data_IF_113062541857
#
_entry.id   IF_113062541857
#
_cell.length_a   1.000
_cell.length_b   1.000
_cell.length_c   1.000
_cell.angle_alpha   90.00
_cell.angle_beta   90.00
_cell.angle_gamma   90.00
#
_symmetry.space_group_name_H-M   'P 1'
#
loop_
_entity.id
_entity.type
_entity.pdbx_description
1 polymer ?
#
# COMPACT_ATOMS: atom_id res chain seq x y z
N UNK A 1 -12.20 -12.89 29.59
CA UNK A 1 -12.49 -14.10 29.15
C UNK A 1 -13.88 -14.06 30.14
N UNK A 2 -13.55 -14.77 31.42
CA UNK A 2 -14.07 -15.20 32.39
C UNK A 2 -15.41 -14.31 32.21
N UNK A 3 -15.00 -13.05 32.25
CA UNK A 3 -16.14 -11.43 32.04
C UNK A 3 -17.10 -11.37 31.15
N UNK A 4 -16.53 -12.35 29.90
CA UNK A 4 -17.48 -12.66 29.04
C UNK A 4 -18.41 -13.73 28.80
N UNK A 5 -17.38 -14.70 29.27
CA UNK A 5 -18.49 -16.00 29.61
C UNK A 5 -19.60 -15.33 30.40
N UNK A 6 -19.48 -15.01 31.15
CA UNK A 6 -20.44 -13.98 32.57
C UNK A 6 -21.25 -13.28 31.50
N UNK A 7 -21.32 -13.15 31.02
CA UNK A 7 -22.36 -12.07 30.01
C UNK A 7 -21.86 -10.55 30.74
N UNK A 8 -20.63 -10.25 30.92
CA UNK A 8 -20.33 -8.96 31.67
C UNK A 8 -19.74 -8.45 30.32
N UNK A 9 -19.86 -7.08 30.72
CA UNK A 9 -19.25 -5.86 29.66
C UNK A 9 -18.09 -6.31 30.43
N UNK A 10 -16.65 -6.42 28.95
CA UNK A 10 -15.91 -6.04 28.69
C UNK A 10 -15.00 -4.65 28.27
N UNK A 11 -14.04 -4.15 29.61
CA UNK A 11 -13.83 -2.92 28.98
C UNK A 11 -13.29 -2.74 27.61
N UNK A 12 -13.65 -1.37 26.91
CA UNK A 12 -12.90 -1.52 25.28
C UNK A 12 -11.79 -0.69 25.55
N UNK A 13 -10.63 -0.92 25.07
CA UNK A 13 -9.39 -0.58 24.77
C UNK A 13 -8.71 -0.48 23.17
N UNK A 14 -7.68 0.63 23.30
CA UNK A 14 -7.00 0.81 21.79
C UNK A 14 -5.81 -0.24 21.28
N UNK A 15 -6.43 -0.53 20.47
CA UNK A 15 -5.04 -1.62 19.64
C UNK A 15 -3.73 -0.64 18.89
N UNK A 16 -2.91 -1.83 18.99
CA UNK A 16 -1.22 -0.94 18.36
C UNK A 16 -0.27 -1.77 19.19
N UNK A 17 0.62 -1.19 18.71
CA UNK A 17 2.01 -2.26 19.19
C UNK A 17 2.81 -1.18 20.66
N UNK A 18 2.62 -1.88 21.77
CA UNK A 18 3.56 -1.15 22.37
C UNK A 18 5.05 -0.97 22.28
N UNK A 19 5.77 -1.17 21.36
CA UNK A 19 7.72 -1.04 20.57
C UNK A 19 7.03 0.23 20.43
N UNK A 20 6.11 0.52 19.43
CA UNK A 20 6.09 1.76 18.84
C UNK A 20 5.50 3.03 19.74
N UNK A 21 5.85 2.77 20.98
CA UNK A 21 5.63 3.73 22.46
C UNK A 21 4.11 3.90 22.90
N UNK A 22 3.16 3.07 22.33
CA UNK A 22 1.41 3.04 22.51
C UNK A 22 1.26 2.61 23.68
N UNK A 23 1.96 3.17 24.45
CA UNK A 23 1.46 2.59 25.75
C UNK A 23 0.03 2.42 26.44
N UNK A 24 -0.77 3.64 26.15
CA UNK A 24 -2.02 3.24 26.57
C UNK A 24 -2.81 1.86 25.65
N UNK A 25 -2.62 1.07 24.82
CA UNK A 25 -2.75 -0.10 24.58
C UNK A 25 -2.54 -1.36 25.53
N UNK A 26 -2.00 -0.95 26.72
CA UNK A 26 -2.16 -1.79 28.17
C UNK A 26 -2.70 -0.97 28.99
N UNK A 27 -3.36 -2.15 29.72
CA UNK A 27 -3.08 -3.54 29.94
C UNK A 27 -4.01 -4.12 29.04
N UNK A 28 -3.44 -5.66 28.79
CA UNK A 28 -4.15 -6.57 27.90
C UNK A 28 -5.92 -6.98 28.35
N UNK A 29 -6.50 -7.75 27.53
CA UNK A 29 -7.64 -8.35 28.55
C UNK A 29 -9.01 -7.13 28.05
N UNK A 30 -8.76 -6.53 27.11
CA UNK A 30 -9.74 -5.58 26.73
C UNK A 30 -10.18 -5.86 25.04
N UNK A 31 -11.50 -5.46 25.37
CA UNK A 31 -12.55 -5.45 23.65
C UNK A 31 -11.57 -4.63 22.82
N UNK A 32 -10.93 -4.97 22.06
CA UNK A 32 -10.12 -3.82 21.54
C UNK A 32 -10.51 -3.50 20.05
N UNK A 33 -10.68 -1.96 20.12
CA UNK A 33 -10.79 -1.08 19.08
C UNK A 33 -9.38 -0.38 18.58
N UNK A 34 -9.81 0.16 17.22
CA UNK A 34 -8.70 0.27 16.12
C UNK A 34 -9.09 2.05 16.15
N UNK A 35 -7.60 2.92 15.36
CA UNK A 35 -8.05 4.06 15.34
C UNK A 35 -9.10 4.51 14.23
N UNK A 36 -9.58 5.76 13.81
CA UNK A 36 -10.53 6.38 13.11
C UNK A 36 -9.70 6.73 11.56
N UNK A 37 -10.00 5.91 10.51
CA UNK A 37 -9.60 5.55 9.15
C UNK A 37 -9.34 7.25 8.75
N UNK A 38 -10.56 8.19 8.59
CA UNK A 38 -10.62 9.54 8.60
C UNK A 38 -9.71 10.18 8.89
N UNK A 39 -8.66 9.66 9.91
CA UNK A 39 -7.41 10.67 10.04
C UNK A 39 -6.04 9.92 9.89
N UNK A 40 -6.15 8.91 8.72
CA UNK A 40 -4.90 8.60 8.55
C UNK A 40 -4.70 8.77 6.79
N UNK A 41 -3.62 9.55 6.47
CA UNK A 41 -2.22 9.05 7.31
C UNK A 41 -1.83 10.02 7.95
N UNK A 42 -1.48 10.03 9.44
CA UNK A 42 -1.94 11.18 10.63
C UNK A 42 -0.42 11.95 9.93
N UNK A 43 -0.49 13.40 10.25
CA UNK A 43 0.88 13.74 10.09
C UNK A 43 2.12 13.42 10.54
N UNK A 44 2.31 12.80 11.51
CA UNK A 44 3.49 12.18 12.30
C UNK A 44 3.95 10.99 11.10
N UNK A 45 2.67 10.03 10.62
CA UNK A 45 3.02 9.13 9.78
C UNK A 45 3.29 10.08 8.33
N UNK A 46 2.87 10.54 7.86
CA UNK A 46 3.40 11.32 6.91
C UNK A 46 4.96 11.94 6.96
N UNK A 47 5.40 12.56 7.87
CA UNK A 47 6.76 12.57 8.38
C UNK A 47 7.57 11.22 8.06
N UNK A 48 6.99 10.28 8.86
CA UNK A 48 7.86 8.93 8.72
C UNK A 48 7.68 8.42 7.22
N UNK A 49 6.50 8.43 6.86
CA UNK A 49 6.54 7.80 5.00
C UNK A 49 7.03 8.60 4.21
N UNK A 50 7.51 9.80 4.82
CA UNK A 50 8.18 11.02 3.67
C UNK A 50 9.84 10.41 4.09
N UNK A 51 10.02 10.23 4.97
CA UNK A 51 11.38 9.95 5.53
C UNK A 51 12.01 8.71 4.78
N UNK A 52 10.96 7.75 5.03
CA UNK A 52 11.23 6.48 4.51
C UNK A 52 11.06 6.64 2.68
N UNK A 53 10.27 7.29 2.13
CA UNK A 53 10.37 7.06 0.74
C UNK A 53 11.47 8.11 0.31
N UNK A 54 12.35 9.06 1.41
CA UNK A 54 13.70 9.46 0.62
C UNK A 54 14.60 8.41 0.92
N UNK A 55 14.48 7.29 1.44
CA UNK A 55 15.26 6.46 1.94
C UNK A 55 15.32 5.51 1.13
N UNK A 56 14.14 4.82 0.42
CA UNK A 56 13.86 4.00 -0.70
C UNK A 56 14.39 4.69 -1.81
N UNK A 57 14.15 5.98 -2.37
CA UNK A 57 15.03 6.52 -3.48
C UNK A 57 16.59 6.51 -3.27
N UNK A 58 16.79 7.30 -2.46
CA UNK A 58 18.28 6.92 -2.14
C UNK A 58 18.93 5.65 -2.66
N UNK A 59 18.50 4.84 -2.13
CA UNK A 59 18.63 3.51 -2.11
C UNK A 59 18.64 3.02 -3.47
N UNK A 60 17.59 2.96 -4.12
CA UNK A 60 17.83 3.03 -5.64
C UNK A 60 19.18 3.51 -6.83
N UNK A 61 18.72 5.16 -6.12
CA UNK A 61 20.06 5.84 -6.87
C UNK A 61 21.25 5.29 -6.62
N UNK A 62 21.73 5.01 -5.58
CA UNK A 62 23.26 4.83 -4.74
C UNK A 62 23.38 2.62 -5.87
N UNK A 63 22.46 2.37 -5.93
CA UNK A 63 22.57 0.66 -6.75
C UNK A 63 22.63 0.91 -8.28
N UNK A 64 22.06 1.81 -8.73
CA UNK A 64 21.36 2.44 -10.06
C UNK A 64 21.73 3.29 -10.73
N UNK A 65 22.18 4.46 -10.13
CA UNK A 65 22.90 5.53 -10.76
C UNK A 65 21.52 6.51 -10.86
N UNK A 66 20.11 6.18 -11.30
CA UNK A 66 18.98 7.07 -11.69
C UNK A 66 18.16 6.80 -10.72
N UNK A 67 17.16 7.80 -10.90
CA UNK A 67 15.88 7.73 -10.33
C UNK A 67 14.84 6.55 -10.52
N UNK A 68 14.38 6.01 -9.54
CA UNK A 68 12.73 5.13 -9.28
C UNK A 68 11.96 5.84 -10.53
N UNK A 69 11.51 5.30 -11.79
CA UNK A 69 10.24 5.73 -12.07
C UNK A 69 9.22 5.24 -12.06
N UNK A 70 8.73 4.06 -11.93
CA UNK A 70 7.47 3.50 -11.48
C UNK A 70 8.53 2.50 -9.57
N UNK A 71 7.44 2.27 -9.30
CA UNK A 71 7.11 0.82 -8.12
C UNK A 71 5.75 0.77 -7.51
N UNK A 72 5.85 -0.41 -6.69
CA UNK A 72 4.73 -1.07 -6.11
C UNK A 72 4.93 -1.05 -4.54
N UNK A 73 3.48 -0.60 -4.43
CA UNK A 73 3.63 -0.68 -2.53
C UNK A 73 2.60 -1.84 -1.99
N UNK A 74 2.78 -2.78 -1.05
CA UNK A 74 2.20 -3.34 -0.33
C UNK A 74 1.13 -2.61 0.59
N UNK A 75 -0.08 -2.13 0.37
CA UNK A 75 -0.77 -1.96 1.66
C UNK A 75 -1.76 -2.74 2.57
N UNK A 76 -1.02 -3.15 3.70
CA UNK A 76 -1.66 -3.78 4.42
C UNK A 76 -2.63 -2.99 5.75
N UNK A 77 -3.68 -3.55 5.70
CA UNK A 77 -4.79 -3.08 6.86
C UNK A 77 -4.49 -3.18 8.27
N UNK A 78 -3.68 -4.17 8.68
CA UNK A 78 -3.35 -3.93 10.34
C UNK A 78 -1.79 -3.33 9.89
N UNK A 79 -1.54 -3.25 9.27
CA UNK A 79 0.41 -2.39 9.35
C UNK A 79 -0.47 -1.18 9.13
N UNK A 80 -1.23 -0.34 8.59
CA UNK A 80 -1.57 0.62 8.84
C UNK A 80 -2.56 1.17 9.72
N UNK A 81 -3.00 0.53 10.43
CA UNK A 81 -3.24 0.77 11.87
C UNK A 81 -2.43 0.84 12.97
N UNK A 82 -1.41 -0.01 12.86
CA UNK A 82 -0.55 0.25 13.60
C UNK A 82 0.57 1.57 13.51
N UNK A 83 0.99 1.87 12.49
CA UNK A 83 1.65 2.80 11.88
C UNK A 83 1.06 4.26 11.85
N UNK A 84 -0.55 4.17 11.43
CA UNK A 84 -1.39 5.36 11.38
C UNK A 84 -0.94 5.93 9.69
N UNK A 85 -0.68 4.86 9.22
CA UNK A 85 -0.92 5.18 7.38
C UNK A 85 0.28 6.05 7.03
N UNK A 86 1.69 4.76 7.72
CA UNK A 86 3.09 5.08 7.12
C UNK A 86 3.29 5.24 5.59
N UNK A 87 2.38 3.58 5.28
CA UNK A 87 3.07 3.29 4.16
C UNK A 87 2.30 4.08 2.86
N UNK A 88 0.57 4.70 3.21
CA UNK A 88 -0.23 5.41 2.36
C UNK A 88 0.47 6.77 2.14
N UNK A 89 1.45 7.02 3.30
CA UNK A 89 2.26 8.56 3.04
C UNK A 89 3.73 8.33 2.19
N UNK A 90 4.26 7.17 2.20
CA UNK A 90 5.28 7.00 1.84
C UNK A 90 5.15 6.72 0.37
N UNK A 91 3.49 6.26 -0.41
CA UNK A 91 3.39 6.38 -1.75
C UNK A 91 3.21 7.59 -2.14
N UNK A 92 2.29 8.52 -1.35
CA UNK A 92 1.91 10.15 -1.54
C UNK A 92 3.26 10.71 -1.58
N UNK A 93 4.35 10.63 -0.59
CA UNK A 93 5.56 11.30 -0.87
C UNK A 93 6.40 11.14 -2.02
N UNK A 94 6.31 9.44 -2.22
CA UNK A 94 6.97 9.28 -3.41
C UNK A 94 6.72 9.75 -5.20
N UNK A 95 4.97 10.18 -4.90
CA UNK A 95 4.21 10.93 -5.96
C UNK A 95 4.52 12.32 -5.97
N UNK A 96 5.07 12.98 -4.92
CA UNK A 96 5.53 14.66 -4.81
C UNK A 96 3.16 14.97 -4.40
N UNK A 97 2.98 14.45 -3.47
CA UNK A 97 1.88 14.46 -2.76
C UNK A 97 2.02 14.66 -0.71
N UNK A 98 1.12 15.65 -0.16
CA UNK A 98 1.19 15.71 0.49
C UNK A 98 -0.21 16.03 1.42
N UNK A 99 -0.99 15.24 2.44
CA UNK A 99 -2.39 15.01 2.68
C UNK A 99 -2.17 16.79 3.20
N UNK A 100 -3.57 16.76 3.69
CA UNK A 100 -4.03 18.07 3.88
C UNK A 100 -5.04 17.56 5.12
N UNK A 101 -4.62 17.89 6.63
CA UNK A 101 -5.64 17.68 7.90
C UNK A 101 -6.30 18.85 8.16
N UNK A 102 -7.71 18.75 9.05
CA UNK A 102 -8.24 19.80 9.76
C UNK A 102 -8.08 19.55 10.62
N UNK A 103 -7.45 21.18 11.50
CA UNK A 103 -6.52 21.13 12.45
C UNK A 103 -7.18 20.46 13.96
N UNK A 104 -8.52 20.93 13.65
CA UNK A 104 -9.30 20.63 15.10
C UNK A 104 -9.90 19.37 14.90
N UNK A 105 -9.91 17.90 13.93
CA UNK A 105 -10.14 16.60 13.78
C UNK A 105 -9.10 15.92 13.40
N UNK A 106 -8.11 16.10 12.92
CA UNK A 106 -7.21 15.64 12.47
C UNK A 106 -7.41 14.96 11.53
N UNK A 107 -8.69 15.41 10.51
CA UNK A 107 -9.43 14.38 9.35
C UNK A 107 -8.75 14.68 8.14
N UNK A 108 -8.78 13.96 7.34
CA UNK A 108 -7.85 14.29 5.66
C UNK A 108 -9.38 15.36 5.09
N UNK A 109 -9.01 16.38 4.82
CA UNK A 109 -9.78 17.32 4.11
C UNK A 109 -9.28 17.27 2.62
N UNK A 110 -7.72 17.11 1.67
CA UNK A 110 -7.58 16.80 0.56
C UNK A 110 -6.28 16.13 0.38
N UNK A 111 -5.87 16.79 -0.62
CA UNK A 111 -4.52 16.51 -0.70
C UNK A 111 -4.37 17.34 -1.50
N UNK A 112 -2.51 18.23 -1.41
CA UNK A 112 -1.75 19.11 -2.39
C UNK A 112 -0.95 18.66 -3.17
N UNK A 113 -0.98 18.61 -4.56
CA UNK A 113 0.33 18.53 -5.09
C UNK A 113 1.76 19.06 -5.13
N UNK A 114 2.82 18.64 -4.35
CA UNK A 114 3.48 19.50 -4.20
C UNK A 114 4.71 20.01 -5.56
N UNK A 115 5.07 21.30 -5.82
CA UNK A 115 5.71 21.92 -7.02
C UNK A 115 7.22 20.72 -7.25
N UNK A 116 7.54 20.59 -8.48
CA UNK A 116 8.55 19.86 -8.50
C UNK A 116 9.97 20.12 -8.25
N UNK A 117 9.83 21.52 -7.98
CA UNK A 117 11.35 22.44 -7.31
C UNK A 117 11.56 21.68 -6.00
N UNK A 118 10.29 21.88 -4.90
CA UNK A 118 10.26 21.11 -3.67
C UNK A 118 10.61 19.62 -3.86
N UNK A 119 10.51 18.83 -4.79
CA UNK A 119 10.77 17.29 -4.72
C UNK A 119 12.58 17.51 -4.61
N UNK A 120 12.99 18.11 -5.44
CA UNK A 120 14.25 17.99 -5.98
C UNK A 120 14.85 16.60 -7.02
N UNK A 121 13.66 15.78 -7.21
CA UNK A 121 13.65 15.05 -8.04
C UNK A 121 11.97 15.00 -8.83
N UNK A 122 12.69 13.89 -10.13
CA UNK A 122 10.79 13.13 -10.76
C UNK A 122 10.16 12.62 -9.31
N UNK A 123 8.60 12.94 -10.01
CA UNK A 123 7.76 12.00 -9.03
C UNK A 123 7.65 10.72 -9.54
N UNK A 124 7.44 9.88 -8.51
CA UNK A 124 7.71 7.98 -8.68
C UNK A 124 6.12 7.79 -9.32
N UNK A 125 5.97 7.32 -10.38
CA UNK A 125 4.80 6.42 -10.70
C UNK A 125 4.30 5.61 -9.53
N UNK A 126 3.32 5.25 -8.87
CA UNK A 126 3.48 4.46 -7.26
C UNK A 126 2.31 3.93 -7.82
N UNK A 127 1.86 2.22 -7.95
CA UNK A 127 0.88 1.86 -7.69
C UNK A 127 1.26 0.56 -6.55
N UNK A 128 -0.56 0.67 -5.80
CA UNK A 128 -0.56 0.25 -4.24
C UNK A 128 -1.02 -1.82 -4.89
N UNK A 129 -0.64 -1.83 -4.43
CA UNK A 129 -1.09 -3.66 -4.04
C UNK A 129 -2.19 -3.69 -2.32
N UNK A 130 -3.33 -4.00 -2.67
CA UNK A 130 -3.95 -3.63 -1.34
C UNK A 130 -4.50 -4.75 -0.91
N UNK A 131 -4.07 -5.21 0.43
CA UNK A 131 -5.02 -6.48 0.85
C UNK A 131 -6.13 -6.70 0.74
N UNK A 132 -7.28 -7.79 0.78
CA UNK A 132 -8.88 -7.71 0.93
C UNK A 132 -8.93 -6.76 2.27
N UNK A 133 -8.32 -6.88 3.69
CA UNK A 133 -8.84 -6.09 4.90
C UNK A 133 -8.38 -4.56 4.88
N UNK A 134 -7.77 -4.25 3.69
CA UNK A 134 -7.04 -2.39 3.42
C UNK A 134 -8.35 -2.07 2.71
N UNK A 135 -8.55 -2.91 1.71
CA UNK A 135 -10.48 -3.32 0.71
C UNK A 135 -11.46 -2.78 1.72
N UNK A 136 -11.48 -3.45 2.88
CA UNK A 136 -12.82 -3.49 3.79
C UNK A 136 -12.37 -2.33 4.56
N UNK A 137 -11.55 -2.10 5.24
CA UNK A 137 -12.05 -1.09 6.03
C UNK A 137 -11.14 0.59 5.78
N UNK A 138 -10.77 0.39 4.40
CA UNK A 138 -10.46 2.01 4.33
C UNK A 138 -10.50 2.26 3.17
N UNK A 139 -12.15 2.45 2.58
CA UNK A 139 -12.45 2.90 1.30
C UNK A 139 -11.93 4.64 1.23
N UNK A 140 -11.82 4.83 2.42
CA UNK A 140 -11.40 6.75 2.22
C UNK A 140 -9.95 6.87 1.89
N UNK A 141 -9.64 5.86 2.37
CA UNK A 141 -8.02 5.73 1.60
C UNK A 141 -7.83 5.57 0.31
N UNK A 142 -8.41 4.47 0.00
CA UNK A 142 -8.18 4.37 -1.51
C UNK A 142 -8.82 5.65 -2.28
N UNK A 143 -10.21 6.37 -1.84
CA UNK A 143 -10.38 7.08 -2.56
C UNK A 143 -9.48 8.70 -2.55
N UNK A 144 -8.30 8.89 -1.52
CA UNK A 144 -7.49 9.34 -0.85
C UNK A 144 -6.34 9.42 -2.15
N UNK A 145 -6.25 8.10 -1.89
CA UNK A 145 -5.12 7.48 -3.18
C UNK A 145 -5.05 7.81 -4.41
N UNK A 146 -6.31 7.39 -5.12
CA UNK A 146 -6.75 6.98 -6.09
C UNK A 146 -7.04 8.81 -6.53
N UNK A 147 -7.57 9.87 -5.60
CA UNK A 147 -7.58 11.22 -5.85
C UNK A 147 -5.94 12.06 -6.26
N UNK A 148 -5.20 11.39 -5.50
CA UNK A 148 -3.74 11.78 -5.47
C UNK A 148 -3.04 11.26 -7.01
N UNK A 149 -3.75 9.91 -7.43
CA UNK A 149 -2.99 9.48 -9.03
C UNK A 149 -3.82 10.56 -9.82
N UNK A 150 -5.23 10.69 -9.65
CA UNK A 150 -5.31 11.72 -10.93
C UNK A 150 -4.59 13.08 -10.66
N UNK A 151 -4.94 13.51 -9.67
CA UNK A 151 -4.03 15.01 -9.17
C UNK A 151 -3.01 15.11 -9.99
N UNK A 152 -2.25 14.22 -9.68
CA UNK A 152 -0.61 13.85 -10.30
C UNK A 152 -0.45 13.59 -12.22
N UNK A 153 -1.47 12.98 -12.48
CA UNK A 153 -1.66 12.50 -13.51
C UNK A 153 -1.94 13.85 -14.61
N UNK A 154 -3.02 14.79 -13.73
CA UNK A 154 -3.37 15.94 -14.54
C UNK A 154 -2.42 16.67 -14.69
N UNK A 155 -1.33 16.89 -14.02
CA UNK A 155 0.11 17.80 -14.16
C UNK A 155 0.32 17.62 -15.52
N UNK A 156 0.52 19.09 -15.83
CA UNK A 156 1.30 19.61 -17.23
C UNK A 156 2.90 19.51 -16.56
N UNK A 157 3.39 18.78 -16.75
CA UNK A 157 5.03 18.90 -16.22
C UNK A 157 5.71 17.72 -17.48
N UNK A 158 6.56 18.09 -17.30
CA UNK A 158 7.78 16.94 -18.23
C UNK A 158 7.87 15.39 -18.29
N UNK A 159 8.13 15.08 -19.71
CA UNK A 159 7.84 13.52 -19.22
C UNK A 159 9.04 13.09 -18.35
N UNK A 160 9.97 13.28 -18.53
CA UNK A 160 10.91 13.14 -17.65
C UNK A 160 11.00 13.30 -16.12
N UNK A 161 10.35 14.22 -15.77
CA UNK A 161 9.98 14.66 -14.36
C UNK A 161 8.29 13.95 -13.92
N UNK A 162 7.49 13.57 -14.47
CA UNK A 162 6.57 13.17 -14.38
C UNK A 162 5.90 11.53 -15.29
N UNK A 163 6.26 10.51 -14.64
CA UNK A 163 6.37 9.53 -15.08
C UNK A 163 4.50 9.15 -15.70
N UNK A 164 3.78 9.55 -14.73
CA UNK A 164 2.35 9.29 -14.33
C UNK A 164 1.58 10.24 -15.48
N UNK A 165 1.93 11.35 -15.68
CA UNK A 165 1.24 12.05 -16.58
C UNK A 165 1.74 11.87 -17.86
N UNK A 166 2.91 11.51 -18.32
CA UNK A 166 3.34 10.87 -19.37
C UNK A 166 2.91 9.87 -19.79
N UNK A 167 2.49 8.56 -19.10
CA UNK A 167 2.09 7.59 -19.38
C UNK A 167 0.79 7.72 -19.71
N UNK A 168 -0.18 8.68 -18.94
CA UNK A 168 -1.68 9.15 -19.33
C UNK A 168 -1.71 9.68 -20.60
N UNK A 169 -0.56 10.52 -20.83
CA UNK A 169 -0.71 11.30 -22.16
C UNK A 169 -0.85 10.49 -23.48
N UNK A 170 -0.03 9.39 -23.13
CA UNK A 170 0.78 7.95 -24.32
C UNK A 170 -0.61 7.12 -24.31
N UNK A 171 -1.47 7.04 -23.02
CA UNK A 171 -2.36 6.19 -23.18
C UNK A 171 -4.11 6.83 -23.53
N UNK A 172 -3.86 8.28 -23.17
CA UNK A 172 -5.18 9.14 -23.51
C UNK A 172 -5.96 8.51 -22.15
N UNK A 173 -5.93 8.26 -21.23
CA UNK A 173 -6.38 7.57 -19.94
C UNK A 173 -5.40 7.63 -18.59
N UNK A 174 -6.12 7.89 -17.38
CA UNK A 174 -5.51 7.24 -16.08
C UNK A 174 -6.14 6.22 -16.33
N UNK A 175 -4.64 5.36 -16.36
CA UNK A 175 -4.74 3.65 -15.98
C UNK A 175 -5.08 3.30 -14.30
N UNK A 176 -5.57 2.61 -13.68
CA UNK A 176 -5.48 2.42 -12.69
C UNK A 176 -4.21 2.03 -12.21
N UNK A 177 -4.07 2.58 -10.51
CA UNK A 177 -2.70 2.44 -9.81
C UNK A 177 -3.18 2.09 -8.29
N UNK A 178 -4.56 1.41 -7.67
CA UNK A 178 -4.86 0.41 -6.99
C UNK A 178 -5.44 -0.93 -7.41
N UNK A 179 -5.01 -2.31 -7.00
CA UNK A 179 -4.67 -3.32 -7.02
C UNK A 179 -5.53 -4.25 -5.98
N UNK A 180 -6.04 -4.84 -5.62
CA UNK A 180 -6.07 -6.20 -4.79
C UNK A 180 -7.10 -7.55 -5.87
N UNK A 181 -7.26 -7.98 -4.70
CA UNK A 181 -8.10 -9.52 -4.62
C UNK A 181 -9.86 -9.06 -5.30
N UNK A 182 -10.71 -9.97 -5.24
CA UNK A 182 -11.97 -9.70 -5.34
C UNK A 182 -12.54 -9.38 -3.95
N UNK A 183 -13.83 -8.83 -4.13
CA UNK A 183 -14.49 -8.63 -3.23
C UNK A 183 -14.88 -10.07 -2.31
N UNK A 184 -15.01 -9.78 -1.27
CA UNK A 184 -15.14 -11.09 -0.08
C UNK A 184 -14.13 -12.23 -0.28
N UNK A 185 -12.71 -11.85 -1.17
CA UNK A 185 -11.48 -12.77 -0.88
C UNK A 185 -10.60 -11.73 -0.34
N UNK A 186 -9.44 -13.10 -0.01
CA UNK A 186 -8.37 -12.22 0.75
C UNK A 186 -7.03 -12.61 0.77
N UNK A 187 -6.05 -12.19 1.20
CA UNK A 187 -4.64 -12.75 0.93
C UNK A 187 -3.86 -12.46 -0.60
N UNK A 188 -2.96 -13.06 -1.16
CA UNK A 188 -2.49 -13.03 -2.32
C UNK A 188 -2.47 -13.82 -3.41
N UNK A 189 -3.58 -15.04 -2.64
CA UNK A 189 -4.08 -16.20 -3.81
C UNK A 189 -2.71 -17.39 -4.11
N UNK A 190 -1.63 -17.33 -3.63
CA UNK A 190 -0.58 -18.26 -3.29
C UNK A 190 -0.90 -19.00 -2.01
N UNK A 191 -1.55 -18.84 -1.27
CA UNK A 191 -1.56 -19.63 -0.07
C UNK A 191 -1.58 -20.74 0.10
N UNK A 192 -2.81 -21.37 -0.71
CA UNK A 192 -3.19 -22.28 -0.77
C UNK A 192 -1.99 -23.42 -1.55
N UNK A 193 -1.73 -22.77 -2.50
CA UNK A 193 -0.61 -23.43 -3.75
C UNK A 193 0.71 -23.59 -2.87
N UNK A 194 1.30 -22.32 -1.91
CA UNK A 194 2.15 -22.85 -0.89
C UNK A 194 2.44 -23.84 0.25
N UNK A 195 1.09 -23.55 1.10
CA UNK A 195 0.79 -24.76 2.04
C UNK A 195 0.81 -26.18 1.82
N UNK A 196 0.00 -26.64 0.28
CA UNK A 196 -0.36 -27.57 0.09
C UNK A 196 1.04 -28.08 -0.90
N UNK A 197 1.62 -27.53 -1.09
CA UNK A 197 2.99 -28.02 -1.87
C UNK A 197 2.88 -28.53 -3.05
N UNK A 198 1.86 -28.31 -3.61
CA UNK A 198 1.08 -29.25 -5.18
C UNK A 198 2.00 -28.18 -6.17
N UNK A 199 3.11 -27.38 -6.11
CA UNK A 199 3.05 -26.84 -7.34
C UNK A 199 5.29 -27.37 -7.83
N UNK A 200 4.59 -27.38 -9.17
CA UNK A 200 6.22 -27.95 -9.85
C UNK A 200 7.45 -26.37 -10.38
N UNK A 201 6.71 -25.53 -10.64
CA UNK A 201 7.35 -24.62 -11.00
C UNK A 201 6.91 -23.10 -10.37
N UNK A 202 8.00 -21.97 -10.28
CA UNK A 202 7.71 -20.58 -9.66
C UNK A 202 6.52 -19.81 -10.28
N UNK A 203 6.32 -20.35 -11.73
CA UNK A 203 5.88 -19.79 -12.53
C UNK A 203 4.14 -19.54 -12.56
N UNK A 204 4.08 -21.15 -11.96
CA UNK A 204 2.64 -21.32 -10.84
C UNK A 204 2.41 -20.56 -10.38
N UNK A 205 2.91 -20.12 -9.18
CA UNK A 205 3.02 -19.35 -8.18
C UNK A 205 2.53 -17.77 -8.70
N UNK A 206 3.40 -17.50 -9.69
CA UNK A 206 3.69 -16.06 -10.76
C UNK A 206 2.01 -16.02 -10.87
N UNK A 207 1.79 -17.01 -11.37
CA UNK A 207 0.42 -16.49 -12.28
C UNK A 207 -0.61 -16.81 -11.38
N UNK A 208 -0.43 -17.83 -10.22
CA UNK A 208 -2.30 -17.55 -9.13
C UNK A 208 -2.00 -16.13 -8.53
N UNK A 209 -0.49 -15.51 -8.30
CA UNK A 209 -0.65 -13.73 -7.81
C UNK A 209 -1.02 -12.99 -8.58
N UNK A 210 -0.99 -13.33 -10.02
CA UNK A 210 -1.60 -12.40 -11.08
C UNK A 210 -3.14 -12.19 -11.19
N UNK A 211 -3.15 -14.00 -11.43
CA UNK A 211 -4.55 -14.08 -11.28
C UNK A 211 -5.58 -13.39 -9.91
N UNK A 212 -5.22 -13.94 -8.89
CA UNK A 212 -5.69 -13.63 -7.56
C UNK A 212 -6.03 -11.59 -7.60
N UNK A 213 -5.16 -11.08 -8.34
CA UNK A 213 -5.30 -9.66 -7.96
C UNK A 213 -5.74 -9.59 -9.24
N UNK A 214 -6.92 -9.47 -9.35
CA UNK A 214 -7.72 -9.88 -10.27
C UNK A 214 -8.55 -7.95 -10.84
N UNK A 215 -8.73 -7.27 -9.46
CA UNK A 215 -9.78 -6.00 -9.29
C UNK A 215 -8.54 -4.91 -9.02
N UNK A 216 -9.07 -3.64 -10.07
CA UNK A 216 -8.91 -2.42 -9.23
C UNK A 216 -9.71 -1.96 -8.46
N UNK A 217 -9.11 -0.92 -7.82
CA UNK A 217 -9.85 0.04 -7.26
C UNK A 217 -9.40 1.79 -7.07
N UNK A 218 -10.96 2.23 -6.65
CA UNK A 218 -10.47 3.69 -7.23
C UNK A 218 -11.72 4.06 -6.67
N UNK A 219 -11.95 5.75 -6.85
CA UNK A 219 -13.18 6.56 -6.75
C UNK A 219 -13.94 6.79 -5.54
N UNK A 220 -14.51 7.65 -5.64
CA UNK A 220 -14.90 8.60 -3.67
C UNK A 220 -15.26 6.97 -3.06
N UNK A 221 -16.12 5.98 -3.30
CA UNK A 221 -16.25 5.11 -2.52
C UNK A 221 -15.44 4.00 -2.25
N UNK A 222 -14.27 4.06 -3.23
CA UNK A 222 -13.27 3.04 -3.16
C UNK A 222 -13.54 1.63 -3.32
N UNK A 223 -14.00 1.96 -4.69
CA UNK A 223 -14.96 0.74 -5.56
C UNK A 223 -14.18 -0.38 -6.40
N UNK A 224 -14.23 -1.51 -6.11
CA UNK A 224 -13.79 -2.53 -7.03
C UNK A 224 -14.05 -3.21 -8.33
N UNK A 225 -13.31 -2.98 -9.69
CA UNK A 225 -13.74 -2.98 -10.95
C UNK A 225 -13.09 -4.42 -11.11
N UNK A 226 -13.57 -4.89 -11.89
CA UNK A 226 -12.95 -6.42 -12.24
C UNK A 226 -12.48 -6.06 -13.74
N UNK A 227 -10.39 -5.97 -13.82
CA UNK A 227 -9.50 -5.73 -14.41
C UNK A 227 -8.58 -7.08 -14.23
N UNK A 228 -8.44 -8.20 -14.92
CA UNK A 228 -7.90 -8.88 -14.93
C UNK A 228 -6.97 -8.74 -16.39
N UNK A 229 -5.29 -9.25 -15.62
CA UNK A 229 -4.53 -8.56 -16.64
C UNK A 229 -3.94 -7.43 -16.49
N UNK A 230 -4.97 -6.37 -15.81
CA UNK A 230 -3.99 -4.87 -16.16
C UNK A 230 -3.23 -4.29 -14.86
N UNK A 231 -3.18 -5.35 -13.63
CA UNK A 231 -1.66 -5.24 -13.21
C UNK A 231 -0.55 -5.70 -13.63
N UNK A 232 -0.46 -6.90 -14.68
CA UNK A 232 0.78 -6.95 -14.84
C UNK A 232 1.67 -6.70 -15.65
N UNK A 233 0.82 -5.42 -16.26
CA UNK A 233 1.22 -4.14 -16.86
C UNK A 233 2.53 -3.29 -16.19
N UNK A 234 1.24 -3.25 -14.81
CA UNK A 234 2.04 -2.06 -13.32
C UNK A 234 3.70 -3.00 -13.10
N UNK A 235 3.22 -4.10 -12.80
CA UNK A 235 4.69 -5.15 -12.31
C UNK A 235 5.70 -5.37 -13.26
N UNK A 236 5.21 -5.06 -14.61
CA UNK A 236 6.26 -5.60 -16.21
C UNK A 236 6.91 -3.72 -15.33
N UNK A 237 6.26 -2.70 -15.32
CA UNK A 237 7.00 -1.62 -15.07
C UNK A 237 7.78 -1.08 -14.23
N UNK A 238 7.60 -1.76 -13.05
CA UNK A 238 8.06 -1.41 -11.82
C UNK A 238 9.42 -1.56 -11.61
N UNK A 239 10.05 -0.62 -11.07
CA UNK A 239 11.21 -0.70 -10.99
C UNK A 239 12.03 -1.46 -9.99
N UNK A 240 11.18 -1.84 -8.58
CA UNK A 240 10.85 -1.99 -7.23
C UNK A 240 9.59 -2.58 -6.31
N UNK A 241 10.01 -3.34 -5.90
CA UNK A 241 8.79 -3.65 -4.63
C UNK A 241 9.09 -2.70 -3.20
N UNK A 242 8.34 -2.01 -2.92
CA UNK A 242 8.50 -1.77 -1.30
C UNK A 242 7.13 -2.75 -0.54
N UNK A 243 7.89 -2.82 0.76
CA UNK A 243 6.97 -3.70 1.61
C UNK A 243 7.71 -3.21 2.53
N UNK A 244 6.53 -2.92 3.66
CA UNK A 244 6.86 -1.98 4.88
C UNK A 244 6.97 -3.53 6.02
N UNK A 245 8.17 -3.02 7.11
CA UNK A 245 8.36 -3.81 8.01
C UNK A 245 7.53 -2.70 9.06
N UNK A 246 6.56 -3.31 9.65
CA UNK A 246 5.50 -2.61 10.73
C UNK A 246 6.00 -3.22 12.25
N UNK A 247 6.30 -4.22 12.26
CA UNK A 247 6.36 -4.07 13.64
C UNK A 247 7.57 -5.18 14.09
N UNK A 248 8.51 -4.47 14.49
CA UNK A 248 10.09 -4.62 15.04
C UNK A 248 9.91 -6.40 16.05
N UNK A 249 8.72 -6.89 16.16
CA UNK A 249 8.73 -8.24 16.93
C UNK A 249 8.45 -9.24 16.16
N UNK A 250 7.91 -8.74 14.86
CA UNK A 250 7.72 -9.80 13.60
C UNK A 250 8.60 -9.83 12.55
N UNK A 251 9.52 -10.95 12.38
CA UNK A 251 10.21 -11.41 11.11
C UNK A 251 9.46 -12.13 10.17
N UNK A 252 9.65 -11.53 8.90
CA UNK A 252 9.39 -12.13 7.66
C UNK A 252 8.99 -13.75 7.51
N UNK A 253 10.02 -14.41 8.16
CA UNK A 253 9.86 -15.74 7.98
C UNK A 253 8.87 -16.12 8.77
N UNK A 254 8.48 -15.45 10.01
CA UNK A 254 7.41 -15.59 11.12
C UNK A 254 5.89 -16.11 10.61
N UNK A 255 5.64 -15.55 9.41
CA UNK A 255 4.18 -15.46 9.03
C UNK A 255 4.85 -16.10 7.39
N UNK A 256 3.62 -16.76 7.28
CA UNK A 256 3.17 -17.15 5.50
C UNK A 256 2.94 -15.77 4.92
N UNK A 257 2.25 -14.63 5.05
CA UNK A 257 1.30 -13.62 4.71
C UNK A 257 2.86 -12.71 3.87
N UNK A 258 3.76 -12.22 4.38
CA UNK A 258 4.89 -11.77 3.58
C UNK A 258 5.19 -12.64 2.63
N UNK A 259 5.65 -13.77 2.43
CA UNK A 259 6.26 -14.62 1.38
C UNK A 259 5.18 -14.91 0.68
N UNK A 260 3.82 -14.62 0.64
CA UNK A 260 2.77 -14.67 0.14
C UNK A 260 2.47 -13.42 -1.44
N UNK A 261 2.88 -12.28 -0.73
CA UNK A 261 2.94 -11.50 -1.37
C UNK A 261 4.45 -10.88 -1.63
N UNK A 262 5.21 -10.62 -1.33
CA UNK A 262 6.51 -10.41 -1.18
C UNK A 262 7.36 -11.75 -2.52
N UNK A 263 7.35 -12.79 -1.84
CA UNK A 263 7.14 -13.80 -2.32
C UNK A 263 6.53 -14.23 -3.75
N UNK A 264 5.22 -14.05 -4.21
CA UNK A 264 4.26 -14.07 -4.69
C UNK A 264 4.24 -13.20 -6.18
N UNK A 265 4.98 -11.62 -5.36
CA UNK A 265 5.42 -10.80 -6.74
C UNK A 265 6.19 -10.97 -6.90
N UNK A 266 7.37 -11.11 -6.31
CA UNK A 266 8.94 -11.71 -6.95
C UNK A 266 8.55 -13.05 -7.98
N UNK A 267 7.60 -14.14 -7.50
CA UNK A 267 7.20 -14.96 -8.79
C UNK A 267 6.61 -14.49 -10.12
N UNK A 268 5.65 -13.29 -9.82
CA UNK A 268 4.89 -13.03 -10.99
C UNK A 268 5.90 -12.04 -11.65
N UNK A 269 6.89 -11.22 -11.57
CA UNK A 269 7.56 -10.69 -12.12
C UNK A 269 9.06 -11.57 -13.17
N UNK A 270 8.59 -12.56 -12.02
CA UNK A 270 9.69 -13.86 -13.05
C UNK A 270 9.17 -14.77 -14.25
N UNK A 271 7.71 -14.65 -13.69
CA UNK A 271 6.25 -15.59 -14.48
C UNK A 271 6.34 -14.38 -16.11
N UNK A 272 6.68 -13.05 -15.73
CA UNK A 272 6.37 -12.21 -17.01
C UNK A 272 7.78 -12.36 -17.79
N UNK A 273 8.91 -12.86 -17.61
CA UNK A 273 10.01 -12.61 -18.10
C UNK A 273 11.10 -12.36 -17.75
N UNK A 274 11.10 -11.28 -16.77
CA UNK A 274 11.80 -10.39 -15.91
C UNK A 274 12.57 -10.61 -14.97
N UNK A 275 13.84 -10.13 -14.36
CA UNK A 275 14.62 -10.66 -13.72
C UNK A 275 14.01 -10.24 -12.43
N UNK A 276 13.75 -10.75 -11.29
CA UNK A 276 13.14 -10.54 -10.05
C UNK A 276 13.76 -10.19 -8.91
#
# INVERSE_FOLDING_TARGET
LLAALDVRHVKAGPSGAPSRGRSDVLPTGRNLFTSDPRTMPTPTAYDLGRAAAEEVVRGYMQSHGDWPRSLVIDLWGSASLRTGGEEIAQGLALMGCRPQWDSATGRITGIEVLPPAMLGRPRVDVTWRISGLFRDMFPTQIALIDAAANAVAARDEEDSENPLAAKTRADGKISPRIFGTSPGTYGAGVEDILSSGNWSARDEIGRAYLDATSHAYGGAGGEGISAPGAFEGRIAEADLLVHTGDDPGRDILEGSADVAFIGGFSAAVAALGRNA
#
